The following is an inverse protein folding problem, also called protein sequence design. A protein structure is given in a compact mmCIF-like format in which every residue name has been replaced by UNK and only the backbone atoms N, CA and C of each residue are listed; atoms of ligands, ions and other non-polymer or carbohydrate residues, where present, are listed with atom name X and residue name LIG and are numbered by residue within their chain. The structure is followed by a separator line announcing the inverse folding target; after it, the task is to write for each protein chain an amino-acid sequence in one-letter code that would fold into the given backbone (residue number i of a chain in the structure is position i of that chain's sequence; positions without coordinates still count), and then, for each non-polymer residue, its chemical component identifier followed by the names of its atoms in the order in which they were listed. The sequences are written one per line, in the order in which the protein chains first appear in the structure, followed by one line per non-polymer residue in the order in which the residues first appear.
data_IF_512015381895
#
_entry.id   IF_512015381895
#
_cell.length_a   1.000
_cell.length_b   1.000
_cell.length_c   1.000
_cell.angle_alpha   90.00
_cell.angle_beta   90.00
_cell.angle_gamma   90.00
#
_symmetry.space_group_name_H-M   'P 1'
#
loop_
_entity.id
_entity.type
_entity.pdbx_description
1 polymer ?
#
# COMPACT_ATOMS: atom_id res chain seq x y z
N UNK A 1 -19.51 -5.12 -0.77
CA UNK A 1 -19.27 -6.30 -1.14
C UNK A 1 -17.84 -5.88 -1.61
N UNK A 2 -16.85 -6.11 -1.14
CA UNK A 2 -15.57 -5.83 -1.88
C UNK A 2 -15.08 -7.09 -2.49
N UNK A 3 -15.03 -6.89 -3.82
CA UNK A 3 -14.25 -8.14 -4.13
C UNK A 3 -12.38 -7.35 -4.62
N UNK A 4 -11.87 -8.33 -3.97
CA UNK A 4 -10.71 -8.25 -3.69
C UNK A 4 -10.41 -8.80 -5.68
N UNK A 5 -9.70 -8.16 -6.48
CA UNK A 5 -9.55 -8.58 -7.79
C UNK A 5 -9.03 -9.91 -7.51
N UNK A 6 -8.96 -10.74 -8.37
CA UNK A 6 -8.87 -12.23 -8.50
C UNK A 6 -7.85 -12.48 -9.23
N UNK A 7 -6.90 -11.62 -9.51
CA UNK A 7 -5.82 -11.59 -10.94
C UNK A 7 -4.36 -12.17 -10.39
N UNK A 8 -4.38 -12.57 -9.07
CA UNK A 8 -3.16 -13.11 -8.30
C UNK A 8 -2.63 -14.77 -8.79
N UNK A 9 -3.80 -15.11 -9.06
CA UNK A 9 -4.17 -16.54 -8.80
C UNK A 9 -3.34 -17.51 -9.70
N UNK A 10 -2.86 -17.28 -10.51
CA UNK A 10 -2.68 -18.01 -11.85
C UNK A 10 -1.20 -18.26 -12.13
N UNK A 11 -0.35 -17.99 -11.61
CA UNK A 11 1.10 -18.06 -11.89
C UNK A 11 1.83 -18.67 -10.95
N UNK A 12 1.73 -19.23 -10.00
CA UNK A 12 2.58 -19.80 -8.45
C UNK A 12 2.32 -20.83 -8.44
N UNK A 13 3.55 -21.78 -8.52
CA UNK A 13 3.15 -23.42 -8.57
C UNK A 13 2.31 -23.57 -7.31
N UNK A 14 1.54 -23.96 -7.19
CA UNK A 14 0.42 -24.24 -6.28
C UNK A 14 0.46 -25.23 -5.27
N UNK A 15 1.80 -25.69 -5.47
CA UNK A 15 2.64 -26.73 -4.32
C UNK A 15 3.62 -26.02 -3.65
N UNK A 16 4.18 -24.87 -3.87
CA UNK A 16 5.02 -24.47 -3.15
C UNK A 16 4.73 -23.88 -2.01
N UNK A 17 3.17 -23.15 -2.43
CA UNK A 17 2.56 -22.33 -1.68
C UNK A 17 1.57 -22.65 -0.10
N UNK A 18 1.26 -24.23 -0.69
CA UNK A 18 0.53 -25.16 0.00
C UNK A 18 1.68 -25.97 0.89
N UNK A 19 2.31 -26.14 0.50
CA UNK A 19 3.65 -26.62 1.73
C UNK A 19 4.43 -25.77 2.34
N UNK A 20 4.09 -24.22 2.33
CA UNK A 20 4.43 -23.27 3.32
C UNK A 20 3.32 -22.59 4.32
N UNK A 21 2.11 -22.96 3.73
CA UNK A 21 0.84 -23.06 4.59
C UNK A 21 0.74 -24.12 5.56
N UNK A 22 1.18 -25.47 5.25
CA UNK A 22 0.88 -26.60 6.02
C UNK A 22 2.05 -26.25 6.82
N UNK A 23 3.41 -26.17 6.63
CA UNK A 23 4.66 -25.65 7.86
C UNK A 23 4.15 -24.95 8.97
N UNK A 24 3.79 -23.98 8.36
CA UNK A 24 3.46 -22.56 9.00
C UNK A 24 2.16 -22.91 10.27
N UNK A 25 1.58 -23.97 9.99
CA UNK A 25 0.58 -24.25 10.67
C UNK A 25 0.89 -25.26 11.32
N UNK A 26 1.60 -26.38 10.80
CA UNK A 26 2.61 -27.38 12.20
C UNK A 26 3.61 -26.00 13.20
N UNK A 27 3.92 -25.44 12.68
CA UNK A 27 4.74 -24.49 14.02
C UNK A 27 4.35 -23.18 14.39
N UNK A 28 2.67 -23.47 14.07
CA UNK A 28 2.12 -22.36 14.73
C UNK A 28 2.58 -20.79 14.61
N UNK A 29 3.03 -20.95 13.55
CA UNK A 29 3.46 -19.69 12.15
C UNK A 29 2.67 -18.86 11.53
N UNK A 30 1.18 -19.40 12.04
CA UNK A 30 -0.01 -18.47 10.96
C UNK A 30 -0.95 -17.96 11.99
N UNK A 31 -1.86 -16.81 12.03
CA UNK A 31 -2.84 -15.93 12.65
C UNK A 31 -4.00 -15.28 11.95
N UNK A 32 -4.92 -15.77 12.28
CA UNK A 32 -6.42 -14.29 11.73
C UNK A 32 -6.67 -13.46 12.44
N UNK A 33 -6.50 -12.03 11.79
CA UNK A 33 -6.54 -10.64 12.59
C UNK A 33 -8.26 -10.45 12.32
N UNK A 34 -8.74 -9.77 12.78
CA UNK A 34 -9.93 -9.14 12.69
C UNK A 34 -9.55 -8.04 12.25
N UNK A 35 -10.93 -7.11 11.16
CA UNK A 35 -10.40 -5.70 10.65
C UNK A 35 -9.92 -5.02 11.90
N UNK A 36 -8.85 -3.84 11.35
CA UNK A 36 -8.41 -3.06 12.00
C UNK A 36 -7.66 -3.45 13.39
N UNK A 37 -7.66 -4.90 13.36
CA UNK A 37 -6.58 -5.69 14.55
C UNK A 37 -5.04 -5.56 14.53
N UNK A 38 -4.36 -5.05 15.37
CA UNK A 38 -2.69 -4.67 14.94
C UNK A 38 -2.34 -6.43 14.50
N UNK A 39 -1.06 -6.89 13.87
CA UNK A 39 -0.82 -7.15 13.70
C UNK A 39 0.84 -7.05 14.08
N UNK A 40 1.07 -8.68 15.78
CA UNK A 40 2.39 -8.11 16.12
C UNK A 40 3.56 -7.91 15.58
N UNK A 41 3.99 -7.64 14.94
CA UNK A 41 4.80 -7.76 13.47
C UNK A 41 6.60 -7.41 14.35
N UNK A 42 8.07 -7.96 13.95
CA UNK A 42 8.58 -7.40 14.82
C UNK A 42 9.73 -7.15 14.06
N UNK A 43 10.42 -6.69 13.61
CA UNK A 43 12.12 -6.54 13.02
C UNK A 43 12.74 -7.64 12.67
N UNK A 44 13.29 -8.28 11.42
CA UNK A 44 14.06 -9.37 11.53
C UNK A 44 12.89 -10.64 10.91
N UNK A 45 11.73 -10.71 10.84
CA UNK A 45 11.04 -11.58 10.14
C UNK A 45 10.00 -10.96 9.18
N UNK A 46 10.40 -12.14 8.73
CA UNK A 46 9.47 -12.07 6.85
C UNK A 46 7.70 -12.23 7.29
N UNK A 47 6.91 -11.68 7.00
CA UNK A 47 5.60 -12.04 7.03
C UNK A 47 4.81 -11.88 5.38
N UNK A 48 4.00 -13.23 5.45
CA UNK A 48 3.25 -13.41 4.03
C UNK A 48 1.59 -13.18 4.48
N UNK A 49 0.82 -12.47 3.54
CA UNK A 49 -0.45 -12.35 3.86
C UNK A 49 -1.14 -13.55 3.07
N UNK A 50 -1.48 -14.04 3.77
CA UNK A 50 -1.90 -15.49 3.21
C UNK A 50 -3.62 -15.10 2.71
N UNK A 51 -4.33 -14.33 3.00
CA UNK A 51 -5.61 -14.15 2.59
C UNK A 51 -5.58 -12.91 3.52
N UNK A 52 -6.75 -11.72 2.71
CA UNK A 52 -7.30 -10.49 2.85
C UNK A 52 -5.92 -9.43 2.70
N UNK A 53 -5.86 -8.37 3.22
CA UNK A 53 -5.03 -7.36 3.57
C UNK A 53 -4.77 -6.63 4.21
N UNK A 54 -3.18 -5.96 4.48
CA UNK A 54 -2.88 -5.67 5.94
C UNK A 54 -2.14 -3.84 5.38
N UNK A 55 -2.44 -3.48 6.52
CA UNK A 55 -2.47 -1.96 6.22
C UNK A 55 -1.30 -1.55 7.23
N UNK A 56 0.19 -0.51 6.67
CA UNK A 56 0.74 -0.43 7.31
C UNK A 56 0.92 1.58 7.59
N UNK A 57 1.28 1.46 8.18
CA UNK A 57 1.39 3.01 8.74
C UNK A 57 2.89 3.64 9.26
N UNK A 58 3.14 4.47 9.33
CA UNK A 58 4.33 5.03 10.41
C UNK A 58 4.14 5.74 10.69
N UNK A 59 4.83 6.03 12.07
CA UNK A 59 4.75 6.59 13.47
C UNK A 59 6.16 7.75 13.47
N UNK A 60 5.77 8.92 13.27
CA UNK A 60 7.03 9.63 13.61
C UNK A 60 7.05 9.85 15.29
N UNK A 61 7.98 9.46 16.02
CA UNK A 61 8.88 9.90 17.03
C UNK A 61 9.57 10.96 18.07
N UNK A 62 9.99 11.86 16.30
CA UNK A 62 10.42 13.29 16.63
C UNK A 62 9.30 14.41 16.26
N UNK A 63 9.10 15.38 16.76
CA UNK A 63 8.46 16.40 16.09
C UNK A 63 9.02 17.71 16.53
N UNK A 64 9.02 18.44 15.06
CA UNK A 64 9.73 19.91 15.34
C UNK A 64 9.50 20.61 16.09
N UNK A 65 7.91 20.45 16.69
CA UNK A 65 7.38 21.39 17.92
C UNK A 65 7.85 20.72 18.95
N UNK A 66 9.20 21.37 19.62
CA UNK A 66 9.82 21.04 20.63
C UNK A 66 8.95 21.52 21.74
N UNK A 67 8.13 20.65 22.47
CA UNK A 67 8.04 20.33 23.57
C UNK A 67 8.65 18.86 24.33
N UNK A 68 9.26 18.90 25.23
CA UNK A 68 9.53 17.73 25.99
C UNK A 68 8.95 17.36 26.97
N UNK A 69 7.55 17.16 26.47
CA UNK A 69 6.06 16.83 27.36
C UNK A 69 6.38 15.05 27.24
N UNK A 70 6.55 14.42 28.54
CA UNK A 70 6.59 13.33 28.67
C UNK A 70 4.84 12.86 28.90
N UNK A 71 4.03 13.16 28.16
CA UNK A 71 2.69 13.13 27.67
C UNK A 71 2.65 12.06 26.54
N UNK A 72 1.96 10.96 26.54
CA UNK A 72 1.70 10.26 25.69
C UNK A 72 0.61 11.11 24.55
N UNK A 73 1.43 11.39 23.27
CA UNK A 73 0.74 12.02 22.18
C UNK A 73 -0.53 11.15 21.78
N UNK A 74 -1.38 11.71 22.15
CA UNK A 74 -3.06 11.35 21.76
C UNK A 74 -2.94 11.47 20.03
N UNK A 75 -2.36 12.62 19.32
CA UNK A 75 -2.28 12.57 17.98
C UNK A 75 -1.14 12.17 17.82
N UNK A 76 -0.44 10.94 17.54
CA UNK A 76 0.70 11.04 16.60
C UNK A 76 0.00 11.13 15.36
N UNK A 77 0.36 11.60 14.39
CA UNK A 77 -0.05 11.79 12.82
C UNK A 77 0.62 10.32 12.57
N UNK A 78 0.12 9.35 12.46
CA UNK A 78 -0.22 7.78 11.71
C UNK A 78 0.08 8.50 10.27
N UNK A 79 1.30 8.38 9.22
CA UNK A 79 1.64 8.34 8.32
C UNK A 79 1.06 6.98 7.69
N UNK A 80 -0.09 6.96 6.83
CA UNK A 80 -0.46 5.61 5.90
C UNK A 80 0.86 5.84 4.58
N UNK A 81 1.58 4.39 5.06
CA UNK A 81 2.53 3.71 3.72
C UNK A 81 2.00 2.73 2.98
N UNK A 82 0.44 2.34 2.81
CA UNK A 82 0.18 1.47 1.74
C UNK A 82 -0.61 0.18 2.32
N UNK A 83 -1.25 -0.79 1.49
CA UNK A 83 -1.79 -2.00 1.74
C UNK A 83 -0.67 -3.06 1.59
N UNK A 84 -0.80 -4.36 1.84
CA UNK A 84 -0.13 -5.11 1.08
C UNK A 84 -1.14 -6.71 1.27
N UNK A 85 -1.51 -6.73 -0.13
CA UNK A 85 -1.98 -7.89 -0.35
C UNK A 85 -2.26 -9.23 0.01
N UNK A 86 -2.87 -10.01 -0.22
CA UNK A 86 -2.71 -11.66 -0.10
C UNK A 86 -1.76 -11.70 -1.64
N UNK A 87 -0.81 -13.04 -0.47
CA UNK A 87 0.04 -13.27 -1.73
C UNK A 87 1.75 -12.63 -1.74
N UNK A 88 1.55 -11.19 -1.13
CA UNK A 88 2.25 -10.08 -0.98
C UNK A 88 3.53 -10.49 0.52
N UNK A 89 4.74 -10.14 0.47
CA UNK A 89 5.61 -10.37 1.65
C UNK A 89 5.54 -9.08 2.10
N UNK A 90 5.31 -8.85 3.87
CA UNK A 90 6.02 -7.82 4.25
C UNK A 90 7.20 -7.72 5.30
N UNK A 91 7.30 -6.53 5.32
CA UNK A 91 8.52 -6.85 6.45
C UNK A 91 8.31 -5.62 7.69
N UNK A 92 8.34 -5.27 8.75
CA UNK A 92 8.43 -3.61 9.43
C UNK A 92 9.97 -3.58 9.65
N UNK A 93 10.50 -2.66 9.37
CA UNK A 93 11.60 -1.83 10.28
C UNK A 93 11.10 -1.19 11.44
N UNK A 94 12.03 -0.61 12.90
CA UNK A 94 12.12 -0.43 13.57
C UNK A 94 13.31 0.61 13.75
N UNK A 95 13.23 1.74 13.09
CA UNK A 95 14.73 2.67 13.06
C UNK A 95 14.19 4.08 13.74
N UNK A 96 14.64 4.63 14.63
CA UNK A 96 14.31 6.00 15.11
C UNK A 96 15.16 7.12 14.06
N UNK A 97 14.40 8.05 13.82
CA UNK A 97 12.86 8.23 14.06
C UNK A 97 11.52 7.77 13.69
N UNK A 98 11.37 7.17 12.91
CA UNK A 98 10.33 6.28 12.80
C UNK A 98 9.66 4.72 13.42
N UNK A 99 8.86 4.75 13.63
CA UNK A 99 7.89 3.24 14.16
C UNK A 99 7.36 2.61 12.87
N UNK A 100 7.66 1.90 12.26
CA UNK A 100 6.45 1.58 11.71
C UNK A 100 5.15 0.39 11.77
N UNK A 101 4.06 0.18 11.73
CA UNK A 101 3.36 -0.88 12.25
C UNK A 101 1.92 -1.24 11.21
N UNK A 102 1.69 -2.54 11.56
CA UNK A 102 0.93 -3.46 10.61
C UNK A 102 -0.34 -3.98 11.28
N UNK A 103 -1.44 -3.48 10.62
CA UNK A 103 -2.85 -3.33 11.35
C UNK A 103 -3.79 -4.44 9.64
N UNK A 104 -4.46 -5.37 10.34
CA UNK A 104 -5.33 -5.70 9.77
C UNK A 104 -6.29 -4.91 8.68
N UNK A 105 -6.58 -4.88 7.29
CA UNK A 105 -7.11 -3.92 6.64
C UNK A 105 -9.03 -4.20 6.26
N UNK A 106 -9.36 -5.45 6.51
CA UNK A 106 -10.17 -6.28 6.26
C UNK A 106 -10.47 -7.46 7.16
N UNK A 107 -12.17 -8.01 7.26
CA UNK A 107 -12.07 -8.93 8.17
C UNK A 107 -11.35 -10.23 7.06
N UNK A 108 -11.18 -11.40 8.49
CA UNK A 108 -10.46 -12.63 8.37
C UNK A 108 -8.95 -12.19 7.65
N UNK A 109 -8.30 -11.48 7.95
CA UNK A 109 -6.60 -11.15 7.13
C UNK A 109 -5.82 -12.29 8.10
N UNK A 110 -5.28 -13.30 7.16
CA UNK A 110 -4.40 -14.11 7.90
C UNK A 110 -3.17 -13.77 7.23
N UNK A 111 -2.22 -13.96 8.42
CA UNK A 111 -0.60 -13.94 8.23
C UNK A 111 -0.11 -14.92 8.59
N UNK A 112 0.86 -14.93 7.72
CA UNK A 112 2.05 -16.62 8.52
C UNK A 112 3.56 -15.14 8.47
N UNK A 113 4.11 -16.08 8.75
CA UNK A 113 5.29 -15.74 9.98
C UNK A 113 6.57 -16.34 9.52
N UNK A 114 7.60 -15.93 9.07
CA UNK A 114 9.24 -17.18 8.67
C UNK A 114 10.43 -16.08 9.11
N UNK A 115 11.78 -16.53 9.85
CA UNK A 115 12.80 -16.21 9.63
C UNK A 115 12.98 -16.59 8.19
N UNK A 116 14.09 -15.10 7.89
CA UNK A 116 14.39 -15.28 6.71
C UNK A 116 15.26 -16.92 6.29
N UNK A 117 16.05 -17.75 6.99
CA UNK A 117 16.93 -18.43 7.05
C UNK A 117 15.74 -20.08 6.99
N UNK A 118 14.34 -19.62 7.14
CA UNK A 118 13.50 -20.68 6.72
C UNK A 118 12.64 -20.69 5.37
N UNK A 119 13.42 -19.55 4.71
CA UNK A 119 13.33 -19.81 3.50
C UNK A 119 14.56 -21.00 2.58
N UNK A 120 15.77 -21.30 3.48
CA UNK A 120 16.56 -21.82 2.48
C UNK A 120 16.04 -23.03 2.16
N UNK A 121 14.82 -23.58 2.80
CA UNK A 121 14.17 -24.96 2.47
C UNK A 121 13.41 -24.91 1.59
N UNK A 122 13.17 -23.51 0.84
CA UNK A 122 12.28 -23.38 -0.56
C UNK A 122 13.16 -21.93 -1.49
N UNK A 123 14.35 -22.60 -1.69
CA UNK A 123 15.29 -21.37 -2.81
C UNK A 123 14.58 -21.19 -3.51
N UNK A 124 13.34 -21.88 -4.53
CA UNK A 124 12.93 -21.64 -5.74
C UNK A 124 11.71 -20.38 -4.67
N UNK A 125 10.90 -20.27 -3.84
CA UNK A 125 9.90 -19.67 -3.26
C UNK A 125 10.82 -18.35 -2.77
N UNK A 126 12.34 -18.35 -2.03
CA UNK A 126 12.98 -17.33 -1.37
C UNK A 126 13.22 -16.24 -2.62
N UNK A 127 13.29 -16.67 -3.86
CA UNK A 127 13.31 -15.75 -5.41
C UNK A 127 12.50 -15.03 -5.32
N UNK A 128 11.17 -15.71 -5.29
CA UNK A 128 9.69 -15.60 -5.22
C UNK A 128 9.74 -13.71 -4.40
N UNK A 129 9.64 -14.38 -3.53
CA UNK A 129 9.33 -13.45 -1.93
C UNK A 129 10.54 -11.82 -2.31
N UNK A 130 12.13 -12.59 -2.79
CA UNK A 130 12.86 -11.47 -2.97
C UNK A 130 12.51 -10.50 -4.25
N UNK A 131 12.11 -11.11 -5.24
CA UNK A 131 11.42 -10.41 -6.32
C UNK A 131 10.27 -9.47 -5.67
N UNK A 132 9.39 -10.21 -5.27
CA UNK A 132 8.59 -8.91 -4.79
C UNK A 132 8.83 -8.44 -3.58
N UNK A 133 10.11 -8.37 -2.77
CA UNK A 133 10.40 -7.17 -2.88
C UNK A 133 11.32 -6.47 -3.12
N UNK A 134 11.98 -6.79 -4.49
CA UNK A 134 12.17 -5.91 -5.69
C UNK A 134 10.87 -5.00 -6.27
N UNK A 135 10.65 -5.53 -6.51
CA UNK A 135 8.55 -5.12 -6.79
C UNK A 135 8.58 -3.75 -6.46
N UNK A 136 7.94 -4.23 -4.86
CA UNK A 136 7.59 -2.99 -4.03
C UNK A 136 8.97 -2.14 -3.41
N UNK A 137 10.05 -2.46 -3.72
CA UNK A 137 10.84 -1.18 -3.69
C UNK A 137 10.76 -0.42 -4.70
N UNK A 138 10.70 -0.84 -6.43
CA UNK A 138 10.58 0.09 -7.23
C UNK A 138 9.17 0.78 -7.38
N UNK A 139 8.09 0.38 -6.76
CA UNK A 139 6.91 1.51 -6.71
C UNK A 139 7.27 2.44 -5.38
N UNK A 140 7.53 1.76 -4.58
CA UNK A 140 8.23 2.94 -3.74
C UNK A 140 8.76 4.23 -3.97
N UNK A 141 9.96 3.93 -4.46
CA UNK A 141 10.60 5.04 -5.49
C UNK A 141 9.74 5.84 -6.42
N UNK A 142 8.96 5.10 -6.96
CA UNK A 142 7.89 6.24 -7.84
C UNK A 142 6.84 6.92 -6.85
N UNK A 143 6.27 6.06 -5.67
CA UNK A 143 6.00 7.29 -4.71
C UNK A 143 7.14 7.82 -4.33
N UNK A 144 7.76 7.87 -3.66
CA UNK A 144 8.64 9.59 -3.39
C UNK A 144 8.78 10.24 -4.66
N UNK A 145 9.22 9.62 -5.53
CA UNK A 145 8.95 10.91 -6.73
C UNK A 145 7.97 11.37 -6.65
N UNK A 146 6.54 10.66 -6.47
CA UNK A 146 5.66 11.79 -6.29
C UNK A 146 5.74 12.96 -4.97
N UNK A 147 5.99 12.29 -3.85
CA UNK A 147 5.98 13.23 -2.74
C UNK A 147 7.33 14.31 -2.99
N UNK A 148 8.44 13.89 -3.51
CA UNK A 148 8.96 14.87 -4.03
C UNK A 148 9.07 15.94 -5.26
N UNK A 149 7.79 15.72 -5.46
CA UNK A 149 7.44 16.80 -6.51
C UNK A 149 7.46 18.56 -6.22
N UNK A 150 7.54 19.93 -6.20
CA UNK A 150 7.70 20.73 -5.49
C UNK A 150 6.36 21.39 -5.66
N UNK A 151 5.65 21.17 -6.51
CA UNK A 151 3.94 21.74 -6.98
C UNK A 151 3.37 20.52 -6.23
N UNK A 152 2.53 21.10 -5.41
CA UNK A 152 1.07 20.13 -4.97
C UNK A 152 0.07 19.64 -5.73
N UNK A 153 -0.16 20.16 -7.02
CA UNK A 153 -1.15 19.79 -8.07
C UNK A 153 -0.45 18.44 -8.80
N UNK A 154 1.11 18.73 -8.68
CA UNK A 154 1.64 17.09 -9.59
C UNK A 154 1.87 16.17 -8.61
N UNK A 155 2.09 16.58 -7.40
CA UNK A 155 1.86 15.67 -5.84
C UNK A 155 0.65 14.94 -5.90
N UNK A 156 -0.28 15.93 -6.28
CA UNK A 156 -1.83 15.32 -6.50
C UNK A 156 -1.71 14.27 -7.66
N UNK A 157 -1.83 14.73 -8.50
CA UNK A 157 -1.79 14.13 -9.82
C UNK A 157 -1.27 12.90 -9.81
N UNK A 158 0.46 12.62 -9.37
CA UNK A 158 1.12 11.44 -9.46
C UNK A 158 0.48 11.02 -8.23
N UNK A 159 -0.43 11.00 -7.14
CA UNK A 159 -0.66 10.07 -6.41
C UNK A 159 -1.77 8.93 -6.62
N UNK A 160 -2.65 9.96 -7.53
CA UNK A 160 -3.97 9.44 -8.31
C UNK A 160 -3.72 8.48 -9.13
N UNK A 161 -2.48 8.93 -10.37
CA UNK A 161 -2.40 8.23 -10.93
C UNK A 161 -1.60 6.40 -10.97
N UNK A 162 -0.57 7.04 -9.15
CA UNK A 162 -0.25 5.74 -8.75
C UNK A 162 -1.49 4.79 -8.29
N UNK A 163 -2.62 5.22 -7.54
CA UNK A 163 -3.46 4.58 -7.12
C UNK A 163 -3.99 3.59 -7.92
N UNK A 164 -4.31 4.68 -9.09
CA UNK A 164 -4.96 3.69 -10.45
C UNK A 164 -4.39 2.92 -10.98
N UNK A 165 -2.90 2.85 -11.31
CA UNK A 165 -2.15 1.71 -12.07
C UNK A 165 -2.14 0.79 -10.95
N UNK A 166 -1.88 1.22 -9.42
CA UNK A 166 -1.55 -0.24 -8.42
C UNK A 166 -3.26 -1.45 -8.50
N UNK A 167 -4.10 -0.18 -8.24
CA UNK A 167 -6.08 -0.57 -7.44
C UNK A 167 -7.04 -0.63 -8.87
N UNK A 168 -6.59 0.20 -9.93
CA UNK A 168 -7.49 1.12 -10.66
C UNK A 168 -7.97 -0.60 -11.54
N UNK A 169 -9.53 -0.48 -11.40
CA UNK A 169 -10.60 -1.36 -12.32
C UNK A 169 -10.67 -0.47 -13.98
N UNK A 170 -10.33 -1.04 -14.96
CA UNK A 170 -11.21 -0.74 -15.93
C UNK A 170 -12.04 -0.36 -16.36
N UNK A 171 -12.85 0.75 -16.85
CA UNK A 171 -14.28 0.90 -17.01
C UNK A 171 -13.93 1.73 -19.22
N UNK A 172 -14.18 0.83 -19.85
CA UNK A 172 -14.90 1.47 -21.26
C UNK A 172 -13.29 2.26 -21.60
N UNK A 173 -13.40 3.71 -21.23
CA UNK A 173 -12.57 4.75 -21.59
C UNK A 173 -11.63 5.38 -20.62
N UNK A 174 -11.66 4.81 -19.34
CA UNK A 174 -10.99 4.99 -18.11
C UNK A 174 -10.70 3.73 -17.26
N UNK A 175 -9.89 3.91 -16.25
CA UNK A 175 -9.30 3.69 -14.73
C UNK A 175 -9.79 4.62 -13.99
N UNK A 176 -10.50 3.58 -12.77
CA UNK A 176 -11.32 4.21 -11.72
C UNK A 176 -10.52 3.44 -10.78
N UNK A 177 -10.92 3.87 -9.44
CA UNK A 177 -10.60 3.37 -8.04
C UNK A 177 -11.80 2.69 -7.62
N UNK A 178 -11.74 1.73 -7.38
CA UNK A 178 -13.17 0.63 -6.59
C UNK A 178 -13.77 1.21 -5.45
N UNK A 179 -13.17 2.20 -4.75
CA UNK A 179 -12.99 2.35 -3.36
C UNK A 179 -12.71 4.17 -3.17
N UNK A 180 -13.75 4.86 -2.39
CA UNK A 180 -13.59 6.47 -1.99
C UNK A 180 -12.34 6.82 -1.22
N UNK A 181 -11.96 7.68 -2.01
CA UNK A 181 -10.89 8.27 -0.81
C UNK A 181 -11.84 9.98 -1.15
N UNK A 182 -11.72 10.19 0.73
CA UNK A 182 -11.76 11.18 1.26
C UNK A 182 -10.86 12.50 1.00
N UNK A 183 -11.22 13.58 0.68
CA UNK A 183 -9.86 14.76 0.34
C UNK A 183 -9.30 14.82 1.51
N UNK A 184 -9.49 14.58 2.80
CA UNK A 184 -8.69 14.71 4.12
C UNK A 184 -7.41 13.43 4.20
N UNK A 185 -8.00 11.87 3.57
CA UNK A 185 -7.28 11.01 3.69
C UNK A 185 -5.67 11.22 2.17
N UNK A 186 -6.82 12.11 1.65
CA UNK A 186 -5.66 12.57 0.25
C UNK A 186 -4.43 13.02 0.93
N UNK A 187 -4.86 14.65 1.45
CA UNK A 187 -4.40 15.80 1.51
C UNK A 187 -3.38 15.42 2.81
N UNK A 188 -3.92 14.09 3.83
CA UNK A 188 -2.55 13.60 4.33
C UNK A 188 -1.58 12.83 4.00
N UNK A 189 -1.92 11.88 2.83
CA UNK A 189 -1.17 11.56 2.02
C UNK A 189 -0.27 11.77 1.17
N UNK A 190 -0.28 13.54 0.36
CA UNK A 190 0.39 14.09 0.11
C UNK A 190 1.11 15.04 0.87
N UNK A 191 0.69 15.59 2.15
CA UNK A 191 1.26 16.74 2.72
C UNK A 191 0.53 17.99 2.63
N UNK A 192 -0.79 17.56 2.40
CA UNK A 192 -1.65 18.92 2.13
C UNK A 192 -2.83 19.03 3.42
N UNK A 193 -3.70 20.34 2.94
CA UNK A 193 -4.84 20.45 3.52
C UNK A 193 -6.22 20.01 2.46
N UNK A 194 -6.72 19.40 3.17
CA UNK A 194 -8.18 19.15 2.84
C UNK A 194 -8.77 20.09 2.04
N UNK A 195 -9.05 21.31 2.19
CA UNK A 195 -9.54 22.49 1.12
C UNK A 195 -8.28 22.40 0.24
N UNK A 196 -6.81 22.54 0.37
CA UNK A 196 -6.02 22.76 -1.04
C UNK A 196 -6.62 21.34 -1.89
N UNK A 197 -6.77 20.11 -1.48
CA UNK A 197 -6.84 18.98 -2.31
C UNK A 197 -7.99 19.38 -3.31
N UNK A 198 -9.59 19.86 -2.17
CA UNK A 198 -10.39 19.90 -2.62
C UNK A 198 -10.42 21.20 -4.22
N UNK A 199 -9.29 21.87 -4.21
CA UNK A 199 -9.22 23.26 -4.83
C UNK A 199 -8.58 22.30 -5.94
N UNK A 200 -7.67 21.61 -5.93
CA UNK A 200 -6.80 20.99 -7.00
C UNK A 200 -7.30 19.79 -7.56
N UNK A 201 -8.31 19.08 -7.32
CA UNK A 201 -8.96 18.17 -7.39
C UNK A 201 -10.06 18.89 -8.85
N UNK A 202 -10.62 19.99 -8.45
CA UNK A 202 -11.43 20.72 -8.99
C UNK A 202 -10.43 21.29 -10.62
N UNK A 203 -9.40 21.85 -10.27
CA UNK A 203 -8.29 21.94 -11.64
C UNK A 203 -8.00 20.56 -11.99
N UNK A 204 -7.90 19.30 -11.70
CA UNK A 204 -7.60 18.62 -12.62
C UNK A 204 -8.85 18.09 -13.10
N UNK A 205 -9.93 17.94 -13.01
CA UNK A 205 -11.25 18.00 -13.66
C UNK A 205 -11.21 18.84 -14.74
N UNK A 206 -11.19 20.12 -14.41
CA UNK A 206 -11.48 20.76 -15.53
C UNK A 206 -10.57 20.92 -16.44
N UNK A 207 -9.47 20.20 -16.63
CA UNK A 207 -8.03 19.99 -17.59
C UNK A 207 -8.14 18.79 -18.09
N UNK A 208 -9.41 17.96 -17.48
CA UNK A 208 -9.65 16.56 -18.60
C UNK A 208 -8.39 15.29 -17.21
N UNK A 209 -7.62 15.84 -16.55
CA UNK A 209 -6.82 14.83 -15.96
C UNK A 209 -7.23 13.50 -15.36
N UNK A 210 -8.41 13.94 -14.65
CA UNK A 210 -8.94 13.31 -13.81
C UNK A 210 -10.51 13.26 -14.06
N UNK A 211 -11.83 12.01 -14.05
CA UNK A 211 -12.86 12.19 -13.65
C UNK A 211 -13.36 11.69 -12.64
N UNK A 212 -14.80 11.96 -13.06
CA UNK A 212 -15.82 10.84 -12.00
C UNK A 212 -16.34 9.50 -12.57
N UNK A 213 -16.34 8.80 -11.81
CA UNK A 213 -17.43 7.49 -11.98
C UNK A 213 -18.03 6.90 -11.23
N UNK A 214 -19.37 6.46 -11.83
CA UNK A 214 -20.28 5.99 -10.56
C UNK A 214 -21.09 6.87 -9.95
N UNK A 215 -20.65 5.98 -8.26
CA UNK A 215 -20.79 6.99 -7.63
C UNK A 215 -19.14 7.94 -7.09
N UNK A 216 -18.87 9.05 -7.60
CA UNK A 216 -17.72 10.01 -7.67
C UNK A 216 -16.78 9.17 -7.38
N UNK A 217 -16.34 8.45 -7.23
CA UNK A 217 -14.98 7.40 -7.83
C UNK A 217 -14.08 7.90 -8.22
N UNK A 218 -12.89 8.24 -8.25
CA UNK A 218 -11.52 9.09 -8.77
C UNK A 218 -11.66 8.10 -10.11
N UNK A 219 -11.28 8.44 -11.46
CA UNK A 219 -11.19 7.95 -12.71
C UNK A 219 -9.91 8.61 -13.07
N UNK A 220 -9.24 8.08 -13.97
CA UNK A 220 -8.00 8.75 -15.11
C UNK A 220 -8.73 8.15 -16.60
N UNK A 221 -8.58 9.32 -17.64
CA UNK A 221 -8.78 8.95 -18.69
C UNK A 221 -7.70 7.68 -19.47
N UNK A 222 -8.40 6.68 -20.23
CA UNK A 222 -7.28 5.53 -20.46
C UNK A 222 -5.86 6.21 -21.69
N UNK A 223 -6.09 7.24 -22.08
CA UNK A 223 -5.05 8.44 -22.81
C UNK A 223 -4.11 8.64 -22.41
N UNK A 224 -4.53 9.26 -20.68
CA UNK A 224 -3.49 10.20 -20.16
C UNK A 224 -2.80 8.91 -19.10
N UNK A 225 -3.11 7.84 -19.06
CA UNK A 225 -2.60 6.88 -18.97
C UNK A 225 -1.04 5.89 -19.74
N UNK A 226 -1.64 6.52 -21.34
CA UNK A 226 -0.73 6.41 -22.38
C UNK A 226 0.61 7.27 -22.08
N UNK A 227 0.25 8.38 -22.09
CA UNK A 227 0.73 9.60 -22.38
C UNK A 227 2.28 9.66 -21.41
N UNK A 228 2.16 9.24 -20.23
CA UNK A 228 2.70 8.60 -19.10
C UNK A 228 3.60 7.71 -19.42
N UNK A 229 3.20 6.46 -20.11
CA UNK A 229 4.27 5.10 -20.10
C UNK A 229 5.33 6.02 -21.67
N UNK A 230 4.64 6.43 -22.76
CA UNK A 230 5.41 6.66 -23.57
C UNK A 230 6.50 7.89 -23.33
N UNK A 231 6.77 8.34 -22.07
CA UNK A 231 7.51 9.37 -21.54
C UNK A 231 8.46 8.79 -20.88
N UNK A 232 8.12 7.28 -20.13
CA UNK A 232 9.20 7.17 -19.15
C UNK A 232 9.82 5.43 -19.93
N UNK A 233 9.76 5.55 -21.69
CA UNK A 233 10.26 4.73 -22.06
C UNK A 233 11.26 5.42 -23.15
N UNK A 234 11.47 6.78 -23.23
CA UNK A 234 12.25 7.58 -23.57
C UNK A 234 13.58 8.13 -23.23
#
# INVERSE_FOLDING_TARGET
MYSVSSQADSSRPFLTWQRILDWAQEHYRTRTFAKDEKIPARPGLLYLVQRGAVRLVGEAQVSANGSSSRLPRINSEEAFLGFVGAGQPFEIVAQSPFTLQAFAHVEQTSVIWLYWHDLDNWPHFRREVLDAFRLQHQRKLLWLSTLGQRRTIDRLLGFITLLVEEFGEPSDDTYYLPWSLTHAQIGSAIGSTRVTVTRLMGKLRQRGLIRTYGDNLIAIPAESTMLQKRNSAS
#
